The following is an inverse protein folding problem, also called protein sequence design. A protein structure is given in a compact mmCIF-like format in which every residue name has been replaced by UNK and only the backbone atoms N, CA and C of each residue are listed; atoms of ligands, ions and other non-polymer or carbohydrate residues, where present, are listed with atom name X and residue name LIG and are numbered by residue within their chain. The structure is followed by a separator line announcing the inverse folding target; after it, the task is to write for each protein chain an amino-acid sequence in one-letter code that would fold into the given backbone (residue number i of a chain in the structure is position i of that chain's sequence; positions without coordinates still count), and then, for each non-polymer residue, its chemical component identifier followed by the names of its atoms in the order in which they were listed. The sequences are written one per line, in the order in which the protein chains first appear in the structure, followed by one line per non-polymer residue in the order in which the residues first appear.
data_IF_722077317207
#
_entry.id   IF_722077317207
#
_cell.length_a   1.000
_cell.length_b   1.000
_cell.length_c   1.000
_cell.angle_alpha   90.00
_cell.angle_beta   90.00
_cell.angle_gamma   90.00
#
_symmetry.space_group_name_H-M   'P 1'
#
loop_
_entity.id
_entity.type
_entity.pdbx_description
1 polymer ?
#
# COMPACT_ATOMS: atom_id res chain seq x y z
N UNK A 1 -53.35 40.07 -9.86
CA UNK A 1 -53.80 39.34 -8.41
C UNK A 1 -55.00 38.19 -8.93
N UNK A 2 -56.27 38.76 -8.55
CA UNK A 2 -57.18 38.33 -8.38
C UNK A 2 -57.85 36.94 -9.59
N UNK A 3 -57.24 37.89 -10.79
CA UNK A 3 -57.23 37.01 -12.25
C UNK A 3 -56.38 35.47 -12.71
N UNK A 4 -54.92 36.15 -11.83
CA UNK A 4 -54.22 34.50 -12.26
C UNK A 4 -54.98 33.61 -11.28
N UNK A 5 -54.90 33.83 -9.56
CA UNK A 5 -55.79 32.72 -9.04
C UNK A 5 -57.23 31.59 -9.64
N UNK A 6 -57.81 32.84 -10.18
CA UNK A 6 -58.94 32.11 -10.86
C UNK A 6 -58.34 31.26 -11.49
N UNK A 7 -57.82 31.75 -12.61
CA UNK A 7 -57.39 30.91 -14.18
C UNK A 7 -56.51 29.88 -13.14
N UNK A 8 -55.70 29.75 -12.09
CA UNK A 8 -54.67 28.30 -11.74
C UNK A 8 -56.41 27.76 -11.21
N UNK A 9 -57.18 28.18 -9.82
CA UNK A 9 -58.51 27.38 -9.90
C UNK A 9 -59.02 26.78 -10.40
N UNK A 10 -59.57 27.45 -12.05
CA UNK A 10 -60.23 26.18 -12.81
C UNK A 10 -59.41 26.01 -13.38
N UNK A 11 -58.00 25.77 -13.74
CA UNK A 11 -57.39 24.64 -13.83
C UNK A 11 -56.96 23.25 -13.23
N UNK A 12 -56.76 23.60 -11.72
CA UNK A 12 -56.85 22.53 -10.78
C UNK A 12 -57.63 21.87 -11.10
N UNK A 13 -59.20 22.50 -10.92
CA UNK A 13 -60.35 22.23 -10.93
C UNK A 13 -60.74 21.03 -12.42
N UNK A 14 -60.03 21.69 -13.62
CA UNK A 14 -59.62 20.92 -14.72
C UNK A 14 -59.09 19.82 -14.32
N UNK A 15 -57.83 19.70 -14.11
CA UNK A 15 -56.85 18.32 -14.03
C UNK A 15 -57.23 17.43 -13.19
N UNK A 16 -58.14 18.19 -12.03
CA UNK A 16 -58.38 16.96 -11.28
C UNK A 16 -59.79 16.54 -11.33
N UNK A 17 -60.43 17.20 -12.01
CA UNK A 17 -61.90 16.48 -12.42
C UNK A 17 -62.73 16.29 -10.96
N UNK A 18 -63.50 15.05 -10.59
CA UNK A 18 -64.11 15.01 -9.78
C UNK A 18 -63.55 15.10 -8.26
N UNK A 19 -62.37 14.90 -8.65
CA UNK A 19 -61.54 14.73 -7.21
C UNK A 19 -61.11 16.32 -6.48
N UNK A 20 -61.11 15.99 -5.80
CA UNK A 20 -61.00 17.28 -4.75
C UNK A 20 -59.35 17.88 -5.18
N UNK A 21 -59.25 19.32 -5.04
CA UNK A 21 -57.77 19.21 -5.32
C UNK A 21 -57.24 20.20 -4.02
N UNK A 22 -55.82 18.85 -4.12
CA UNK A 22 -54.98 18.71 -2.37
C UNK A 22 -54.87 20.26 -2.40
N UNK A 23 -54.91 20.26 -0.78
CA UNK A 23 -54.39 21.55 0.01
C UNK A 23 -52.81 21.84 -0.58
N UNK A 24 -53.38 23.19 -0.83
CA UNK A 24 -51.36 23.34 -0.65
C UNK A 24 -51.33 24.90 -0.42
N UNK A 25 -50.21 25.81 -0.29
CA UNK A 25 -49.79 26.91 0.63
C UNK A 25 -49.81 28.06 -0.44
N UNK A 26 -50.58 28.93 -0.60
CA UNK A 26 -51.20 30.17 -1.46
C UNK A 26 -49.82 31.12 -0.90
N UNK A 27 -49.38 30.87 -1.47
CA UNK A 27 -47.41 31.94 -1.25
C UNK A 27 -47.42 32.72 -2.87
N UNK A 28 -47.13 33.78 -3.23
CA UNK A 28 -46.65 34.15 -4.56
C UNK A 28 -45.97 33.35 -5.02
N UNK A 29 -44.61 32.73 -4.65
CA UNK A 29 -43.95 32.32 -5.37
C UNK A 29 -44.57 31.18 -5.85
N UNK A 30 -45.77 30.32 -5.03
CA UNK A 30 -46.76 28.90 -5.21
C UNK A 30 -47.41 29.30 -6.44
N UNK A 31 -48.29 30.45 -6.67
CA UNK A 31 -49.27 30.98 -7.38
C UNK A 31 -48.70 31.37 -8.83
N UNK A 32 -47.23 31.86 -8.64
CA UNK A 32 -46.69 32.20 -9.81
C UNK A 32 -45.86 31.03 -10.71
N UNK A 33 -46.02 29.65 -9.90
CA UNK A 33 -45.44 28.74 -10.28
C UNK A 33 -46.51 28.14 -11.09
N UNK A 34 -47.38 27.68 -10.05
CA UNK A 34 -48.75 26.90 -10.79
C UNK A 34 -49.44 27.91 -12.19
N UNK A 35 -49.32 29.02 -12.24
CA UNK A 35 -49.33 30.23 -13.41
C UNK A 35 -48.83 29.78 -14.48
N UNK A 36 -47.64 29.26 -14.47
CA UNK A 36 -46.74 29.06 -15.48
C UNK A 36 -47.03 27.67 -15.72
N UNK A 37 -47.35 26.99 -14.76
CA UNK A 37 -48.04 25.93 -15.24
C UNK A 37 -49.12 25.39 -15.90
N UNK A 38 -49.81 26.26 -15.15
CA UNK A 38 -51.51 26.64 -16.02
C UNK A 38 -51.53 26.60 -17.89
N UNK A 39 -50.33 28.14 -17.92
CA UNK A 39 -50.07 28.26 -19.48
C UNK A 39 -49.41 27.65 -20.18
N UNK A 40 -48.20 26.97 -19.45
CA UNK A 40 -47.72 25.90 -20.38
C UNK A 40 -48.45 24.47 -20.55
N UNK A 41 -49.80 24.07 -19.44
CA UNK A 41 -50.41 22.71 -19.37
C UNK A 41 -51.40 23.56 -20.82
N UNK A 42 -51.60 24.67 -20.81
CA UNK A 42 -52.92 25.02 -21.67
C UNK A 42 -52.47 25.36 -23.16
N UNK A 43 -51.24 25.96 -23.38
CA UNK A 43 -50.50 25.65 -24.49
C UNK A 43 -50.31 23.92 -25.20
N UNK A 44 -49.80 23.19 -24.30
CA UNK A 44 -49.54 22.39 -24.46
C UNK A 44 -50.89 20.92 -24.86
N UNK A 45 -51.30 21.41 -24.16
CA UNK A 45 -52.56 20.87 -24.81
C UNK A 45 -53.51 21.24 -26.37
N UNK A 46 -53.39 22.80 -26.38
CA UNK A 46 -53.97 23.31 -27.63
C UNK A 46 -52.85 22.63 -28.69
N UNK A 47 -51.71 22.59 -28.64
CA UNK A 47 -50.92 21.99 -30.15
C UNK A 47 -51.07 21.20 -29.96
N UNK A 48 -51.65 19.77 -28.98
CA UNK A 48 -51.57 18.70 -28.48
C UNK A 48 -53.12 18.36 -29.60
N UNK A 49 -53.98 19.24 -29.56
CA UNK A 49 -55.47 18.85 -29.99
C UNK A 49 -55.18 19.55 -31.49
N UNK A 50 -54.07 20.46 -31.84
CA UNK A 50 -54.36 21.18 -33.13
C UNK A 50 -53.82 19.72 -34.35
N UNK A 51 -52.12 18.80 -33.34
CA UNK A 51 -51.79 18.20 -34.17
C UNK A 51 -53.00 17.25 -34.47
N UNK A 52 -53.73 16.63 -33.75
CA UNK A 52 -54.82 15.39 -33.31
C UNK A 52 -55.96 15.75 -34.92
N UNK A 53 -56.14 17.35 -34.74
CA UNK A 53 -56.78 17.46 -35.95
C UNK A 53 -56.41 17.38 -37.46
N UNK A 54 -55.01 17.63 -36.92
CA UNK A 54 -53.85 17.84 -38.55
C UNK A 54 -54.07 16.44 -38.74
N UNK A 55 -53.96 15.42 -38.23
CA UNK A 55 -53.60 14.22 -37.89
C UNK A 55 -54.77 13.06 -38.47
N UNK A 56 -56.44 13.73 -38.57
CA UNK A 56 -57.52 13.93 -38.38
C UNK A 56 -57.67 14.00 -40.23
N UNK A 57 -57.46 15.03 -40.37
CA UNK A 57 -57.62 15.71 -41.48
C UNK A 57 -56.82 15.11 -42.60
N UNK A 58 -55.72 14.70 -42.33
CA UNK A 58 -54.69 13.89 -43.22
C UNK A 58 -55.41 12.88 -43.86
N UNK A 59 -55.67 12.11 -42.57
CA UNK A 59 -56.35 10.81 -42.56
C UNK A 59 -57.55 10.06 -43.89
N UNK A 60 -58.12 11.42 -43.89
CA UNK A 60 -59.52 11.56 -44.20
C UNK A 60 -59.14 11.65 -45.57
N UNK A 61 -58.31 12.81 -46.24
CA UNK A 61 -57.74 13.06 -47.52
C UNK A 61 -56.87 11.72 -48.02
N UNK A 62 -55.90 11.43 -47.04
CA UNK A 62 -55.46 9.89 -47.89
C UNK A 62 -56.53 8.89 -48.17
N UNK A 63 -57.38 8.71 -47.29
CA UNK A 63 -58.49 7.81 -47.80
C UNK A 63 -59.38 8.02 -48.64
N UNK A 64 -59.61 9.38 -48.77
CA UNK A 64 -60.29 10.13 -49.93
C UNK A 64 -59.34 9.63 -51.22
N UNK A 65 -57.74 9.74 -51.38
CA UNK A 65 -57.04 9.52 -52.31
C UNK A 65 -56.96 8.10 -52.72
N UNK A 66 -56.74 6.97 -51.58
CA UNK A 66 -56.93 5.93 -52.01
C UNK A 66 -58.35 5.50 -52.47
N UNK A 67 -58.99 5.67 -52.33
CA UNK A 67 -60.58 5.49 -52.90
C UNK A 67 -60.13 5.95 -54.51
N UNK A 68 -60.26 7.17 -54.99
CA UNK A 68 -59.89 7.64 -56.06
C UNK A 68 -59.06 6.63 -56.95
N UNK A 69 -57.69 6.46 -56.54
CA UNK A 69 -56.62 5.64 -57.17
C UNK A 69 -57.23 4.16 -57.50
N UNK A 70 -57.87 3.61 -56.57
CA UNK A 70 -58.15 2.42 -56.63
C UNK A 70 -59.71 2.48 -58.08
N UNK A 71 -60.59 3.36 -57.78
CA UNK A 71 -61.49 3.92 -59.06
C UNK A 71 -60.63 3.90 -60.14
N UNK A 72 -59.60 4.37 -60.32
CA UNK A 72 -58.88 4.89 -61.42
C UNK A 72 -57.93 3.53 -62.13
N UNK A 73 -57.47 2.67 -60.95
CA UNK A 73 -56.97 1.79 -61.50
C UNK A 73 -58.07 0.87 -62.40
N UNK A 74 -58.80 0.23 -61.15
CA UNK A 74 -60.24 -0.56 -61.62
C UNK A 74 -60.89 0.21 -63.01
N UNK A 75 -60.74 1.11 -63.59
CA UNK A 75 -61.87 1.80 -64.28
C UNK A 75 -61.11 2.01 -65.75
N UNK A 76 -59.76 2.38 -65.34
CA UNK A 76 -58.57 2.64 -66.56
C UNK A 76 -57.71 1.15 -66.75
N UNK A 77 -57.47 0.10 -65.73
CA UNK A 77 -56.76 -1.06 -66.33
C UNK A 77 -56.84 -1.94 -66.54
N UNK A 78 -58.66 -2.04 -65.12
CA UNK A 78 -59.20 -3.19 -64.76
C UNK A 78 -58.56 -4.07 -63.80
N UNK A 79 -57.31 -3.51 -63.03
CA UNK A 79 -56.79 -3.97 -61.94
C UNK A 79 -57.19 -3.74 -60.64
N UNK A 80 -57.56 -4.87 -60.05
CA UNK A 80 -58.47 -4.82 -58.69
C UNK A 80 -57.31 -5.70 -58.23
N UNK A 81 -57.20 -5.95 -56.18
CA UNK A 81 -55.96 -6.59 -55.69
C UNK A 81 -56.59 -7.90 -55.82
N UNK A 82 -57.87 -8.61 -56.46
CA UNK A 82 -58.42 -9.78 -56.79
C UNK A 82 -57.80 -10.03 -58.22
N UNK A 83 -57.22 -9.73 -58.75
CA UNK A 83 -57.03 -9.76 -60.21
C UNK A 83 -55.52 -10.18 -60.12
N UNK A 84 -54.58 -10.16 -59.11
CA UNK A 84 -53.43 -10.24 -58.98
C UNK A 84 -53.34 -11.98 -58.97
N UNK A 85 -52.12 -12.83 -59.30
CA UNK A 85 -51.59 -13.76 -58.86
C UNK A 85 -51.25 -13.52 -57.33
N UNK A 86 -51.35 -14.93 -56.40
CA UNK A 86 -50.72 -14.89 -54.92
C UNK A 86 -49.57 -14.33 -54.92
N UNK A 87 -48.98 -15.13 -56.03
CA UNK A 87 -47.48 -14.72 -55.61
C UNK A 87 -47.29 -12.88 -55.90
N UNK A 88 -47.89 -12.42 -57.06
CA UNK A 88 -48.03 -10.85 -56.96
C UNK A 88 -48.14 -10.07 -56.03
N UNK A 89 -49.53 -10.50 -55.40
CA UNK A 89 -50.35 -10.00 -53.87
C UNK A 89 -49.27 -9.88 -53.15
N UNK A 90 -48.17 -10.86 -53.05
CA UNK A 90 -47.45 -11.40 -51.83
C UNK A 90 -46.10 -10.35 -51.98
N UNK A 91 -45.86 -9.96 -52.91
CA UNK A 91 -44.56 -9.03 -53.39
C UNK A 91 -45.32 -7.67 -53.25
N UNK A 92 -46.46 -7.60 -53.71
CA UNK A 92 -47.10 -5.88 -53.31
C UNK A 92 -46.88 -6.07 -51.92
N UNK A 93 -47.34 -6.78 -50.97
CA UNK A 93 -47.77 -6.46 -49.38
C UNK A 93 -46.23 -6.84 -49.01
N UNK A 94 -45.36 -7.57 -49.15
CA UNK A 94 -44.16 -6.68 -48.63
C UNK A 94 -43.55 -5.74 -48.43
N UNK A 95 -43.98 -5.09 -50.37
CA UNK A 95 -42.99 -3.82 -50.89
C UNK A 95 -43.65 -2.82 -49.57
N UNK A 96 -44.55 -2.90 -49.99
CA UNK A 96 -45.60 -1.90 -49.11
C UNK A 96 -45.43 -2.04 -47.07
N UNK A 97 -45.33 -3.06 -46.79
CA UNK A 97 -44.62 -3.47 -45.04
C UNK A 97 -43.50 -2.85 -45.19
N UNK A 98 -42.31 -3.50 -46.54
CA UNK A 98 -41.16 -2.80 -46.37
C UNK A 98 -41.17 -1.19 -46.25
N UNK A 99 -41.86 -0.69 -47.05
CA UNK A 99 -42.10 0.86 -47.17
C UNK A 99 -42.43 1.41 -45.82
N UNK A 100 -43.29 1.03 -44.98
CA UNK A 100 -44.48 0.96 -43.89
C UNK A 100 -43.18 1.07 -42.52
N UNK A 101 -42.23 0.17 -42.43
CA UNK A 101 -41.32 -0.12 -41.64
C UNK A 101 -40.01 0.39 -41.76
N UNK A 102 -39.91 0.72 -43.16
CA UNK A 102 -38.47 2.03 -43.29
C UNK A 102 -38.93 3.67 -43.19
N UNK A 103 -40.30 3.59 -43.11
CA UNK A 103 -40.91 5.06 -42.79
C UNK A 103 -41.13 5.53 -44.24
N UNK A 104 -40.81 5.15 -45.27
CA UNK A 104 -40.78 6.30 -46.73
C UNK A 104 -42.06 7.02 -47.15
N UNK A 105 -41.99 7.76 -47.97
CA UNK A 105 -43.12 8.40 -48.30
C UNK A 105 -43.75 7.60 -49.43
N UNK A 106 -42.87 7.31 -50.58
CA UNK A 106 -43.32 6.11 -51.86
C UNK A 106 -42.21 4.80 -51.98
N UNK A 107 -43.06 3.75 -52.99
CA UNK A 107 -42.65 2.75 -53.19
C UNK A 107 -41.18 2.70 -53.99
N UNK A 108 -40.53 3.72 -54.53
CA UNK A 108 -39.78 4.49 -55.84
C UNK A 108 -38.09 3.86 -55.58
N UNK A 109 -37.37 3.66 -56.08
CA UNK A 109 -36.37 3.34 -55.38
C UNK A 109 -35.46 4.97 -55.17
N UNK A 110 -35.70 5.93 -55.47
CA UNK A 110 -35.19 6.91 -54.74
C UNK A 110 -36.13 7.06 -53.23
N UNK A 111 -36.87 6.61 -52.62
CA UNK A 111 -37.32 6.78 -51.53
C UNK A 111 -36.18 5.66 -50.44
N UNK A 112 -36.77 4.16 -50.65
CA UNK A 112 -35.70 2.74 -50.29
C UNK A 112 -34.34 3.11 -50.56
N UNK A 113 -33.77 3.65 -51.22
CA UNK A 113 -32.44 3.04 -51.24
C UNK A 113 -31.75 4.05 -49.84
N UNK A 114 -32.13 5.30 -50.24
CA UNK A 114 -31.38 6.02 -48.84
C UNK A 114 -32.44 5.63 -47.46
N UNK A 115 -33.22 5.25 -47.45
CA UNK A 115 -33.62 4.42 -45.93
C UNK A 115 -32.83 3.03 -45.84
N UNK A 116 -32.93 2.49 -46.94
CA UNK A 116 -31.80 0.76 -46.68
C UNK A 116 -30.55 1.32 -46.31
N UNK A 117 -30.04 2.77 -47.39
CA UNK A 117 -28.63 3.09 -46.80
C UNK A 117 -28.58 3.43 -45.60
N UNK A 118 -29.02 4.55 -44.89
CA UNK A 118 -29.37 4.53 -43.73
C UNK A 118 -28.93 4.22 -42.68
N UNK A 119 -30.28 2.76 -42.55
CA UNK A 119 -30.22 1.62 -41.93
C UNK A 119 -29.25 0.33 -41.39
N UNK A 120 -28.63 0.72 -43.09
CA UNK A 120 -27.41 -0.25 -43.19
C UNK A 120 -26.41 0.24 -42.20
N UNK A 121 -26.13 1.77 -42.11
CA UNK A 121 -25.19 2.61 -41.48
C UNK A 121 -25.11 2.38 -40.01
N UNK A 122 -26.70 2.33 -39.81
CA UNK A 122 -27.07 2.47 -38.38
C UNK A 122 -26.54 0.85 -37.56
N UNK A 123 -26.83 0.03 -38.16
CA UNK A 123 -26.66 -1.22 -38.34
C UNK A 123 -25.33 -1.45 -38.21
N UNK A 124 -24.35 -0.98 -38.91
CA UNK A 124 -22.76 -0.82 -38.69
C UNK A 124 -22.28 -0.50 -37.91
N UNK A 125 -22.50 0.67 -37.64
CA UNK A 125 -22.11 1.59 -36.25
C UNK A 125 -22.84 0.81 -34.96
N UNK A 126 -23.73 0.50 -34.73
CA UNK A 126 -24.44 -0.20 -33.49
C UNK A 126 -23.61 -1.68 -33.36
N UNK A 127 -22.63 -2.56 -34.55
CA UNK A 127 -21.90 -3.56 -34.83
C UNK A 127 -20.66 -3.03 -34.54
N UNK A 128 -20.12 -2.38 -34.80
CA UNK A 128 -19.11 -1.40 -34.05
C UNK A 128 -19.06 -1.25 -32.71
N UNK A 129 -20.15 -0.34 -32.31
CA UNK A 129 -19.97 -0.31 -30.80
C UNK A 129 -20.40 -1.41 -29.99
N UNK A 130 -20.95 -2.62 -30.76
CA UNK A 130 -20.70 -3.78 -29.50
C UNK A 130 -19.25 -4.33 -29.88
N UNK A 131 -19.00 -4.35 -30.95
CA UNK A 131 -17.43 -5.06 -30.75
C UNK A 131 -16.28 -4.31 -30.04
N UNK A 132 -16.99 -2.98 -29.56
CA UNK A 132 -16.13 -2.38 -28.97
C UNK A 132 -16.40 -2.32 -27.23
N UNK A 133 -17.69 -2.88 -26.83
CA UNK A 133 -17.99 -2.97 -25.67
C UNK A 133 -17.47 -4.99 -25.43
N UNK A 134 -17.69 -5.75 -26.34
CA UNK A 134 -16.83 -6.78 -26.19
C UNK A 134 -15.77 -6.88 -25.92
N UNK A 135 -14.63 -5.98 -26.52
CA UNK A 135 -13.60 -6.02 -26.07
C UNK A 135 -13.10 -5.35 -24.46
N UNK A 136 -13.72 -4.18 -24.01
CA UNK A 136 -13.35 -3.63 -23.07
C UNK A 136 -13.78 -4.43 -21.87
N UNK A 137 -15.30 -5.03 -22.22
CA UNK A 137 -15.60 -6.31 -20.98
C UNK A 137 -14.99 -7.21 -20.83
N UNK A 138 -14.08 -8.00 -21.89
CA UNK A 138 -12.57 -9.38 -22.06
C UNK A 138 -12.03 -8.11 -20.78
N UNK A 139 -11.04 -7.00 -21.52
CA UNK A 139 -10.23 -6.31 -20.66
C UNK A 139 -10.93 -6.61 -19.04
N UNK A 140 -12.11 -5.68 -19.02
CA UNK A 140 -12.39 -6.04 -17.63
C UNK A 140 -12.44 -6.76 -16.49
N UNK A 141 -12.57 -8.16 -17.60
CA UNK A 141 -12.12 -9.35 -16.90
C UNK A 141 -11.31 -9.92 -16.91
N UNK A 142 -10.47 -9.63 -17.62
CA UNK A 142 -8.87 -9.92 -17.48
C UNK A 142 -8.39 -9.39 -15.88
N UNK A 143 -8.15 -8.00 -15.72
CA UNK A 143 -8.10 -7.38 -14.75
C UNK A 143 -8.94 -7.24 -13.63
N UNK A 144 -9.59 -7.69 -13.63
CA UNK A 144 -11.06 -8.32 -12.38
C UNK A 144 -10.23 -9.55 -11.51
N UNK A 145 -10.18 -10.66 -12.61
CA UNK A 145 -9.32 -12.08 -12.74
C UNK A 145 -7.84 -11.70 -11.91
N UNK A 146 -6.91 -10.94 -12.27
CA UNK A 146 -5.97 -10.33 -11.38
C UNK A 146 -5.66 -9.60 -10.52
N UNK A 147 -6.85 -9.00 -10.20
CA UNK A 147 -6.88 -8.24 -8.82
C UNK A 147 -7.72 -8.95 -8.23
N UNK A 148 -8.32 -9.92 -8.55
CA UNK A 148 -8.59 -10.61 -7.27
C UNK A 148 -7.84 -11.84 -7.01
N UNK A 149 -6.67 -12.28 -7.86
CA UNK A 149 -5.31 -13.02 -7.60
C UNK A 149 -4.39 -12.47 -6.57
N UNK A 150 -4.23 -11.25 -7.20
CA UNK A 150 -3.38 -9.59 -6.05
C UNK A 150 -4.01 -9.85 -4.61
N UNK A 151 -5.49 -9.72 -4.53
CA UNK A 151 -6.15 -9.19 -3.29
C UNK A 151 -6.31 -10.59 -2.15
N UNK A 152 -5.91 -12.36 -2.92
CA UNK A 152 -5.71 -13.22 -2.40
C UNK A 152 -4.43 -13.19 -1.92
N UNK A 153 -3.19 -13.26 -2.55
CA UNK A 153 -1.87 -12.72 -1.87
C UNK A 153 -1.44 -11.88 -0.77
N UNK A 154 -1.95 -10.56 -1.15
CA UNK A 154 -1.73 -9.80 -0.16
C UNK A 154 -2.75 -10.54 1.14
N UNK A 155 -3.47 -11.02 1.22
CA UNK A 155 -4.22 -11.62 2.25
C UNK A 155 -3.58 -12.57 3.06
N UNK A 156 -2.79 -13.10 2.05
CA UNK A 156 -1.80 -14.49 3.10
C UNK A 156 -0.57 -13.86 3.75
N UNK A 157 -0.34 -12.47 2.82
CA UNK A 157 1.32 -11.76 3.48
C UNK A 157 0.68 -10.88 4.71
N UNK A 158 -0.70 -10.79 4.59
CA UNK A 158 -1.45 -9.71 6.04
C UNK A 158 -1.28 -10.74 7.11
N UNK A 159 -1.77 -12.19 7.04
CA UNK A 159 -2.09 -12.85 7.87
C UNK A 159 -0.39 -13.46 8.51
N UNK A 160 0.39 -13.98 7.35
CA UNK A 160 2.02 -14.14 7.87
C UNK A 160 2.52 -12.72 8.56
N UNK A 161 2.12 -11.47 8.22
CA UNK A 161 2.80 -10.23 9.04
C UNK A 161 2.09 -10.48 10.28
N UNK A 162 1.16 -10.58 10.64
CA UNK A 162 0.29 -10.72 11.67
C UNK A 162 0.99 -11.67 12.97
N UNK A 163 0.92 -13.03 12.06
CA UNK A 163 1.84 -13.81 13.21
C UNK A 163 3.24 -13.67 13.41
N UNK A 164 4.38 -13.02 12.54
CA UNK A 164 5.80 -12.97 12.85
C UNK A 164 5.52 -11.87 13.67
N UNK A 165 4.42 -10.32 13.72
CA UNK A 165 4.42 -9.25 14.57
C UNK A 165 4.06 -10.10 16.26
N UNK A 166 3.04 -10.87 16.16
CA UNK A 166 2.73 -11.50 17.42
C UNK A 166 4.25 -12.25 17.94
N UNK A 167 4.80 -13.50 16.91
CA UNK A 167 6.09 -13.29 18.05
C UNK A 167 7.08 -12.61 18.27
N UNK A 168 7.22 -11.51 17.60
CA UNK A 168 8.34 -10.15 17.92
C UNK A 168 8.23 -9.76 18.95
N UNK A 169 6.92 -9.59 18.89
CA UNK A 169 5.94 -8.54 20.18
C UNK A 169 6.14 -9.90 21.25
N UNK A 170 6.12 -10.78 21.47
CA UNK A 170 6.24 -11.32 22.87
C UNK A 170 7.68 -11.56 23.09
N UNK A 171 8.77 -11.77 21.93
CA UNK A 171 9.92 -11.42 22.24
C UNK A 171 11.07 -9.83 22.91
N UNK A 172 9.73 -9.22 22.24
CA UNK A 172 10.39 -7.99 22.79
C UNK A 172 9.86 -7.57 24.00
N UNK A 173 8.62 -8.02 24.96
CA UNK A 173 7.99 -8.44 26.12
C UNK A 173 9.38 -9.18 27.08
N UNK A 174 9.74 -10.36 26.69
CA UNK A 174 10.71 -11.16 27.48
C UNK A 174 12.09 -10.07 27.65
N UNK A 175 12.32 -9.20 26.67
CA UNK A 175 13.35 -8.83 26.21
C UNK A 175 13.58 -7.77 27.49
N UNK A 176 12.11 -6.93 27.46
CA UNK A 176 12.14 -5.81 28.16
C UNK A 176 12.18 -6.34 29.52
N UNK A 177 11.29 -7.51 30.03
CA UNK A 177 11.60 -7.81 31.30
C UNK A 177 12.72 -7.95 31.46
N UNK A 178 13.63 -8.92 31.15
CA UNK A 178 14.98 -9.19 30.92
C UNK A 178 15.60 -8.02 31.74
N UNK A 179 15.64 -6.92 30.41
CA UNK A 179 16.65 -5.42 30.25
C UNK A 179 16.08 -5.04 32.21
N UNK A 180 14.81 -4.86 32.65
CA UNK A 180 14.15 -4.45 33.97
C UNK A 180 14.75 -5.28 35.01
N UNK A 181 14.92 -6.61 34.91
CA UNK A 181 16.02 -7.38 35.83
C UNK A 181 16.89 -6.65 35.95
N UNK A 182 17.73 -7.00 34.67
CA UNK A 182 19.33 -6.56 34.95
C UNK A 182 19.91 -5.24 35.57
N UNK A 183 18.78 -4.27 35.19
CA UNK A 183 18.97 -2.89 35.30
C UNK A 183 18.78 -3.08 37.25
N UNK A 184 17.98 -3.71 37.37
CA UNK A 184 17.33 -3.89 39.35
C UNK A 184 19.04 -4.67 39.49
N UNK A 185 19.21 -5.89 38.62
CA UNK A 185 20.80 -6.56 39.60
C UNK A 185 21.56 -5.41 39.66
N UNK A 186 21.88 -4.72 38.41
CA UNK A 186 23.15 -3.81 38.19
C UNK A 186 23.04 -2.76 39.63
N UNK A 187 21.47 -2.24 39.96
CA UNK A 187 21.48 -0.83 40.74
C UNK A 187 22.04 -1.82 42.25
N UNK A 188 21.05 -2.84 42.63
CA UNK A 188 22.13 -3.40 43.84
C UNK A 188 23.33 -3.67 44.21
N UNK A 189 23.84 -3.95 42.54
CA UNK A 189 25.21 -4.76 42.89
C UNK A 189 26.36 -3.55 43.42
N UNK A 190 25.45 -1.77 42.60
CA UNK A 190 26.69 -0.68 42.67
C UNK A 190 26.30 0.07 44.19
N UNK A 191 24.88 -0.64 45.13
CA UNK A 191 24.98 -0.24 46.12
C UNK A 191 25.70 -0.96 47.12
N UNK A 192 25.75 -2.38 47.04
CA UNK A 192 26.66 -3.30 47.52
C UNK A 192 28.46 -2.63 47.84
N UNK A 193 28.40 -2.38 46.21
CA UNK A 193 29.83 -2.13 45.84
C UNK A 193 29.87 -1.01 46.73
N UNK A 194 29.73 0.20 46.55
CA UNK A 194 29.88 1.37 47.76
C UNK A 194 29.53 0.85 48.96
N UNK A 195 28.67 0.13 49.46
CA UNK A 195 28.54 -0.32 51.07
C UNK A 195 30.18 -0.86 51.20
N UNK A 196 30.78 -2.25 50.53
CA UNK A 196 32.10 -2.18 50.77
C UNK A 196 33.31 -1.84 50.48
N UNK A 197 32.76 -0.39 49.96
CA UNK A 197 34.12 0.83 49.67
C UNK A 197 34.41 1.12 50.93
N UNK A 198 33.04 1.71 51.21
CA UNK A 198 32.71 2.65 52.37
C UNK A 198 33.50 2.17 53.80
N UNK A 199 32.73 0.57 54.20
CA UNK A 199 33.90 -0.27 54.76
C UNK A 199 35.68 -0.17 54.95
N UNK A 200 35.88 -0.69 53.55
CA UNK A 200 37.75 -0.82 53.56
C UNK A 200 37.69 0.37 53.40
N UNK A 201 37.44 1.67 53.54
CA UNK A 201 37.46 2.98 53.71
C UNK A 201 37.76 3.52 55.18
N UNK A 202 36.40 2.95 55.81
CA UNK A 202 36.65 2.45 57.24
C UNK A 202 37.82 2.13 58.02
N UNK A 203 37.75 0.99 57.53
CA UNK A 203 39.24 0.30 58.10
C UNK A 203 40.39 0.57 57.55
N UNK A 204 40.77 1.51 57.35
CA UNK A 204 41.69 2.38 56.76
C UNK A 204 42.84 1.08 56.47
N UNK A 205 42.09 0.41 55.04
CA UNK A 205 42.69 -0.38 54.03
C UNK A 205 43.48 0.18 52.88
N UNK A 206 44.35 1.04 53.02
CA UNK A 206 45.23 1.08 51.95
C UNK A 206 45.47 0.78 50.88
N UNK A 207 45.62 0.74 49.59
CA UNK A 207 45.44 0.29 48.11
C UNK A 207 47.33 -0.46 48.49
N UNK A 208 47.99 -0.17 49.08
CA UNK A 208 49.09 -0.87 48.84
C UNK A 208 49.43 -2.12 50.28
N UNK A 209 47.80 -2.75 50.64
CA UNK A 209 47.63 -3.90 51.30
C UNK A 209 46.94 -5.25 50.75
N UNK A 210 46.56 -4.68 49.29
CA UNK A 210 45.75 -5.19 48.45
C UNK A 210 46.86 -6.37 48.46
N UNK A 211 46.28 -7.19 48.10
CA UNK A 211 47.14 -8.84 47.50
C UNK A 211 47.99 -9.11 46.18
N UNK A 212 47.23 -8.30 45.25
CA UNK A 212 48.07 -8.15 43.57
C UNK A 212 49.80 -6.94 44.43
N UNK A 213 48.63 -5.78 45.31
CA UNK A 213 50.45 -5.00 45.77
C UNK A 213 51.48 -5.65 46.39
N UNK A 214 50.47 -6.71 47.14
CA UNK A 214 51.61 -7.87 48.10
C UNK A 214 52.75 -8.62 47.59
N UNK A 215 51.63 -8.93 46.43
CA UNK A 215 52.58 -9.62 45.17
C UNK A 215 53.16 -9.44 44.42
N UNK A 216 52.96 -8.07 44.18
CA UNK A 216 54.20 -7.24 43.45
C UNK A 216 55.83 -7.01 44.19
N UNK A 217 55.00 -6.48 45.47
CA UNK A 217 56.36 -6.07 46.44
C UNK A 217 56.96 -7.66 46.96
N UNK A 218 56.70 -8.62 47.10
CA UNK A 218 57.18 -9.81 47.13
C UNK A 218 58.06 -10.35 46.05
N UNK A 219 57.54 -10.24 44.80
CA UNK A 219 58.55 -10.39 43.54
C UNK A 219 59.92 -9.74 43.15
N UNK A 220 59.27 -7.86 43.71
CA UNK A 220 60.31 -7.20 43.99
C UNK A 220 61.70 -7.60 45.20
N UNK A 221 61.01 -7.35 46.25
CA UNK A 221 61.94 -8.39 47.25
C UNK A 221 63.10 -9.87 46.98
N UNK A 222 62.11 -10.77 46.22
CA UNK A 222 62.98 -11.74 45.11
C UNK A 222 64.01 -11.38 44.60
N UNK A 223 63.44 -10.15 43.63
CA UNK A 223 64.91 -9.89 42.26
C UNK A 223 65.49 -9.37 43.24
N UNK A 224 65.62 -8.37 44.72
CA UNK A 224 66.22 -7.52 45.30
C UNK A 224 67.19 -8.70 45.78
N UNK A 225 66.61 -9.68 46.76
CA UNK A 225 67.25 -10.45 47.22
C UNK A 225 68.08 -11.34 46.31
N UNK A 226 67.86 -11.62 45.34
CA UNK A 226 68.24 -12.81 43.93
C UNK A 226 69.89 -11.83 43.91
N UNK A 227 69.93 -10.50 43.95
CA UNK A 227 70.79 -9.29 43.72
C UNK A 227 72.04 -8.79 45.07
N UNK A 228 71.28 -9.37 45.83
CA UNK A 228 72.15 -8.88 47.04
C UNK A 228 72.95 -10.00 47.43
N UNK A 229 72.58 -11.25 47.31
CA UNK A 229 72.50 -13.04 47.67
C UNK A 229 74.71 -12.54 46.91
N UNK A 230 74.74 -12.57 45.72
CA UNK A 230 76.01 -12.41 45.23
C UNK A 230 76.98 -11.21 45.61
N UNK A 231 76.73 -10.28 45.73
CA UNK A 231 76.88 -8.98 46.44
C UNK A 231 77.31 -9.46 47.94
N UNK A 232 76.66 -9.96 48.86
CA UNK A 232 77.43 -10.37 50.10
C UNK A 232 78.36 -11.18 50.26
N UNK A 233 78.06 -12.40 48.90
CA UNK A 233 79.06 -13.51 49.03
C UNK A 233 80.32 -12.74 48.35
N UNK A 234 80.29 -11.59 47.22
CA UNK A 234 81.42 -10.81 47.19
C UNK A 234 82.19 -10.41 48.03
N UNK A 235 81.16 -9.39 49.22
CA UNK A 235 81.76 -8.92 50.36
C UNK A 235 82.30 -9.89 51.21
N UNK A 236 81.87 -10.98 51.60
CA UNK A 236 82.18 -11.76 52.43
C UNK A 236 83.09 -12.42 52.06
N UNK A 237 83.45 -12.70 51.02
CA UNK A 237 85.28 -12.79 50.18
C UNK A 237 86.59 -12.14 50.11
N UNK A 238 85.90 -10.76 50.60
CA UNK A 238 86.84 -9.61 50.88
C UNK A 238 87.08 -9.41 52.88
N UNK A 239 85.86 -10.00 53.33
CA UNK A 239 86.41 -9.99 55.01
C UNK A 239 87.37 -11.00 55.53
N UNK A 240 88.26 -11.52 54.70
CA UNK A 240 89.41 -12.37 55.29
C UNK A 240 90.39 -10.97 54.91
N UNK A 241 90.43 -10.43 54.04
CA UNK A 241 91.78 -9.75 54.13
C UNK A 241 91.62 -7.68 55.26
N UNK A 242 92.28 -7.96 55.75
CA UNK A 242 92.45 -6.73 56.48
C UNK A 242 92.30 -5.54 55.74
N UNK A 243 91.06 -4.39 56.95
CA UNK A 243 90.78 -3.20 56.32
C UNK A 243 91.77 -2.11 55.62
N UNK A 244 93.21 -2.52 55.66
CA UNK A 244 94.34 -1.81 55.18
C UNK A 244 94.87 -1.98 53.88
N UNK A 245 95.15 -1.31 53.37
CA UNK A 245 95.77 -1.86 51.62
C UNK A 245 96.83 -2.49 51.59
N UNK A 246 97.93 -1.47 52.48
CA UNK A 246 98.92 -1.72 52.33
C UNK A 246 99.34 -3.59 53.68
N UNK A 247 98.31 -3.96 54.49
CA UNK A 247 98.63 -4.96 55.23
C UNK A 247 98.25 -6.48 54.50
N UNK A 248 97.26 -6.39 53.40
CA UNK A 248 96.64 -6.66 52.85
C UNK A 248 98.12 -7.42 51.39
N UNK A 249 98.44 -6.15 51.35
CA UNK A 249 99.73 -6.29 49.98
C UNK A 249 100.64 -7.77 50.89
N UNK A 250 100.93 -7.24 51.94
CA UNK A 250 101.77 -8.30 52.82
C UNK A 250 101.45 -9.82 53.17
N UNK A 251 100.27 -9.93 53.77
CA UNK A 251 99.51 -11.29 53.42
C UNK A 251 99.40 -11.74 52.29
N UNK A 252 99.10 -11.36 51.03
CA UNK A 252 99.13 -11.99 49.86
C UNK A 252 100.51 -12.22 49.36
N UNK A 253 101.47 -11.66 49.78
CA UNK A 253 103.16 -11.94 49.75
C UNK A 253 103.55 -12.65 50.37
N UNK A 254 102.74 -13.22 51.35
CA UNK A 254 103.24 -14.19 52.42
C UNK A 254 102.92 -15.54 52.14
N UNK A 255 101.68 -15.49 51.77
CA UNK A 255 100.62 -16.81 51.14
C UNK A 255 101.61 -17.19 49.72
N UNK A 256 101.84 -15.94 48.91
CA UNK A 256 102.55 -16.57 47.59
C UNK A 256 104.00 -17.37 47.90
N UNK A 257 104.67 -16.71 48.98
CA UNK A 257 106.01 -17.26 49.49
C UNK A 257 105.62 -18.62 49.70
N UNK A 258 104.49 -19.02 50.27
CA UNK A 258 104.07 -20.72 51.22
C UNK A 258 103.50 -21.47 49.97
N UNK A 259 102.81 -20.68 49.39
CA UNK A 259 102.69 -21.24 47.77
C UNK A 259 103.88 -21.90 46.97
N UNK A 260 105.16 -21.05 46.89
CA UNK A 260 105.99 -21.37 45.83
C UNK A 260 107.02 -22.05 46.87
N UNK A 261 106.82 -22.35 48.06
CA UNK A 261 107.75 -23.27 49.05
C UNK A 261 106.89 -24.54 49.26
N UNK A 262 105.29 -24.86 48.83
CA UNK A 262 104.76 -26.25 48.69
C UNK A 262 105.26 -26.84 47.04
N UNK A 263 104.97 -25.67 46.36
CA UNK A 263 105.34 -26.44 44.90
C UNK A 263 106.81 -26.78 44.70
N UNK A 264 108.08 -25.67 45.31
CA UNK A 264 108.87 -26.39 44.66
C UNK A 264 108.99 -27.93 46.32
N UNK A 265 108.45 -27.92 47.32
CA UNK A 265 108.16 -29.38 48.05
C UNK A 265 107.85 -30.30 46.79
N UNK A 266 106.59 -30.00 46.55
CA UNK A 266 106.04 -30.70 45.41
C UNK A 266 106.62 -31.35 44.32
N UNK A 267 107.80 -30.19 43.45
CA UNK A 267 108.78 -30.73 42.81
C UNK A 267 110.30 -31.82 43.03
N UNK A 268 110.75 -31.57 44.12
CA UNK A 268 111.42 -32.51 45.15
C UNK A 268 110.56 -33.81 45.04
N UNK A 269 109.35 -33.62 45.28
CA UNK A 269 108.81 -35.33 45.41
C UNK A 269 108.75 -36.01 44.42
N UNK A 270 109.04 -35.41 42.97
CA UNK A 270 108.65 -35.98 41.37
C UNK A 270 109.96 -36.08 40.46
N UNK A 271 110.99 -36.47 41.86
CA UNK A 271 112.39 -36.38 40.55
C UNK A 271 112.73 -37.96 41.42
N UNK A 272 112.27 -38.98 42.00
CA UNK A 272 112.24 -40.13 42.05
C UNK A 272 110.98 -41.14 41.71
N UNK A 273 110.72 -41.22 40.33
CA UNK A 273 110.57 -42.38 39.79
C UNK A 273 110.27 -42.19 38.52
#
# INVERSE_FOLDING_TARGET
MCEKIKKVNNWLASVFGDQPVPQFEVNTRVMDILYQLTETSEARCSDTALLIEDLKQKTSEYQTEAIYLQDVLLEGVGLSPTSLSKPAADYVSALVDSAMVLGVRDTSLGSFMPAINSLTNELLEAEKSNRRLERELGALRKTLGSTLVLRADLQVDIDRTAKSQAVEGSKAEERLLTMDFVAAKTAELTIKLKRSEAELTSRNMEKSITHQAIVQLAEEVGTLNTEIIPLRKKLESYLDLSPSPSLAQVKIEEAKRELAAIDSQLEENLNFS
#
